data_IF_889221686262
#
_entry.id   IF_889221686262
#
_cell.length_a   1.000
_cell.length_b   1.000
_cell.length_c   1.000
_cell.angle_alpha   90.00
_cell.angle_beta   90.00
_cell.angle_gamma   90.00
#
_symmetry.space_group_name_H-M   'P 1'
#
loop_
_entity.id
_entity.type
_entity.pdbx_description
1 polymer ?
#
# COMPACT_ATOMS: atom_id res chain seq x y z
N UNK A 1 -39.06 -22.17 -21.10
CA UNK A 1 -38.02 -21.76 -19.56
C UNK A 1 -37.09 -22.05 -19.68
N UNK A 2 -36.02 -20.85 -19.58
CA UNK A 2 -34.75 -20.84 -19.39
C UNK A 2 -34.64 -21.36 -18.16
N UNK A 3 -33.88 -22.25 -17.73
CA UNK A 3 -33.06 -22.96 -16.58
C UNK A 3 -31.66 -22.20 -16.22
N UNK A 4 -32.04 -20.83 -14.97
CA UNK A 4 -30.99 -20.40 -14.56
C UNK A 4 -30.33 -21.24 -13.75
N UNK A 5 -29.17 -21.90 -14.13
CA UNK A 5 -28.54 -22.78 -12.93
C UNK A 5 -28.05 -21.59 -11.56
N UNK A 6 -28.07 -22.56 -10.53
CA UNK A 6 -27.22 -21.55 -9.50
C UNK A 6 -26.39 -20.98 -9.61
N UNK A 7 -25.02 -21.24 -10.21
CA UNK A 7 -23.88 -20.95 -10.40
C UNK A 7 -24.01 -19.19 -10.94
N UNK A 8 -25.08 -19.13 -11.96
CA UNK A 8 -25.75 -17.49 -12.48
C UNK A 8 -25.57 -16.68 -11.57
N UNK A 9 -27.11 -17.40 -10.63
CA UNK A 9 -27.33 -16.44 -9.62
C UNK A 9 -26.78 -15.82 -8.92
N UNK A 10 -25.02 -16.56 -8.00
CA UNK A 10 -23.92 -16.60 -7.34
C UNK A 10 -23.18 -15.65 -8.37
N UNK A 11 -22.86 -15.32 -9.55
CA UNK A 11 -21.64 -15.11 -10.22
C UNK A 11 -22.31 -13.64 -10.32
N UNK A 12 -23.54 -12.89 -10.43
CA UNK A 12 -24.33 -11.91 -9.99
C UNK A 12 -24.05 -10.81 -9.03
N UNK A 13 -24.23 -11.83 -7.87
CA UNK A 13 -24.13 -11.40 -6.35
C UNK A 13 -22.63 -11.22 -5.85
N UNK A 14 -21.95 -11.54 -6.56
CA UNK A 14 -20.00 -11.15 -6.51
C UNK A 14 -19.55 -9.85 -6.94
N UNK A 15 -20.41 -9.07 -7.94
CA UNK A 15 -19.74 -7.94 -8.47
C UNK A 15 -19.96 -7.14 -7.54
N UNK A 16 -18.71 -6.00 -7.60
CA UNK A 16 -18.78 -4.79 -6.65
C UNK A 16 -19.26 -3.86 -7.43
N UNK A 17 -19.80 -2.99 -6.57
CA UNK A 17 -20.28 -1.32 -7.82
C UNK A 17 -19.54 -1.32 -7.84
N UNK A 18 -20.02 -0.31 -8.71
CA UNK A 18 -18.90 1.21 -9.62
C UNK A 18 -17.72 -0.17 -10.12
N UNK A 19 -17.84 -1.23 -9.68
CA UNK A 19 -16.34 -1.70 -10.59
C UNK A 19 -16.70 -2.61 -12.15
N UNK A 20 -15.49 -1.93 -12.89
CA UNK A 20 -15.67 -2.72 -14.20
C UNK A 20 -14.73 -3.67 -14.61
N UNK A 21 -15.10 -4.80 -15.31
CA UNK A 21 -14.25 -6.36 -15.53
C UNK A 21 -12.90 -6.19 -16.41
N UNK A 22 -12.01 -6.35 -15.64
CA UNK A 22 -10.89 -5.99 -16.67
C UNK A 22 -11.01 -7.21 -18.10
N UNK A 23 -10.52 -6.54 -18.93
CA UNK A 23 -10.55 -7.68 -20.42
C UNK A 23 -9.37 -8.82 -19.99
N UNK A 24 -8.48 -8.71 -19.44
CA UNK A 24 -7.26 -9.63 -19.44
C UNK A 24 -7.29 -11.04 -18.34
N UNK A 25 -7.79 -10.44 -17.34
CA UNK A 25 -7.58 -11.42 -16.23
C UNK A 25 -9.17 -11.56 -15.79
N UNK A 26 -10.07 -11.03 -16.11
CA UNK A 26 -11.49 -10.56 -14.94
C UNK A 26 -11.93 -10.12 -13.80
N UNK A 27 -10.63 -9.68 -13.73
CA UNK A 27 -10.18 -9.25 -11.93
C UNK A 27 -11.67 -7.50 -12.45
N UNK A 28 -11.97 -7.76 -10.98
CA UNK A 28 -12.71 -6.20 -11.21
C UNK A 28 -11.86 -4.73 -10.70
N UNK A 29 -12.26 -3.71 -11.40
CA UNK A 29 -11.46 -2.62 -11.56
C UNK A 29 -12.11 -1.76 -11.43
N UNK A 30 -11.66 -0.28 -10.07
CA UNK A 30 -11.99 0.88 -10.34
C UNK A 30 -11.07 1.68 -10.37
N UNK A 31 -10.97 2.81 -10.68
CA UNK A 31 -10.16 3.88 -11.00
C UNK A 31 -10.52 5.19 -11.02
N UNK A 32 -10.00 6.11 -10.27
CA UNK A 32 -10.65 7.22 -9.81
C UNK A 32 -9.67 8.27 -9.58
N UNK A 33 -9.74 9.68 -9.55
CA UNK A 33 -8.96 10.56 -8.97
C UNK A 33 -9.50 11.06 -7.84
N UNK A 34 -8.74 11.15 -6.43
CA UNK A 34 -9.26 11.55 -5.23
C UNK A 34 -8.45 13.11 -5.28
N UNK A 35 -9.60 14.24 -5.09
CA UNK A 35 -9.09 15.61 -4.79
C UNK A 35 -8.04 15.68 -3.93
N UNK A 36 -7.03 16.71 -3.86
CA UNK A 36 -6.11 17.19 -4.90
C UNK A 36 -5.33 16.06 -5.57
N UNK A 37 -5.85 15.57 -6.77
CA UNK A 37 -4.41 15.18 -7.12
C UNK A 37 -4.07 13.78 -6.83
N UNK A 38 -5.31 12.83 -6.08
CA UNK A 38 -4.43 11.38 -5.82
C UNK A 38 -5.03 10.74 -6.80
N UNK A 39 -4.42 9.72 -7.54
CA UNK A 39 -4.96 8.88 -8.67
C UNK A 39 -4.86 7.75 -8.11
N UNK A 40 -5.88 6.76 -8.03
CA UNK A 40 -6.05 6.12 -6.93
C UNK A 40 -6.76 4.41 -7.97
N UNK A 41 -6.12 3.97 -8.26
CA UNK A 41 -6.97 2.30 -9.30
C UNK A 41 -6.44 1.13 -7.92
N UNK A 42 -8.10 0.37 -7.81
CA UNK A 42 -8.11 -0.86 -6.72
C UNK A 42 -8.45 -1.66 -8.03
N UNK A 43 -7.91 -2.60 -7.45
CA UNK A 43 -7.89 -4.16 -7.86
C UNK A 43 -8.14 -5.39 -6.87
N UNK A 44 -9.53 -5.84 -7.38
CA UNK A 44 -10.65 -6.75 -6.43
C UNK A 44 -10.36 -7.99 -7.23
N UNK A 45 -10.63 -9.43 -6.84
CA UNK A 45 -10.74 -10.28 -7.51
C UNK A 45 -11.71 -10.68 -8.49
N UNK A 46 -11.72 -11.84 -9.69
CA UNK A 46 -12.97 -11.52 -10.33
C UNK A 46 -14.12 -11.63 -9.46
N UNK A 47 -15.22 -12.05 -10.78
CA UNK A 47 -16.63 -11.73 -9.42
C UNK A 47 -16.93 -13.52 -9.09
N UNK A 48 -16.06 -14.40 -9.96
CA UNK A 48 -16.01 -15.97 -9.11
C UNK A 48 -15.21 -16.03 -8.74
N UNK A 49 -14.59 -15.37 -8.18
CA UNK A 49 -13.19 -15.48 -7.05
C UNK A 49 -13.41 -15.09 -5.24
N UNK A 50 -14.23 -13.61 -5.86
CA UNK A 50 -14.38 -12.49 -4.41
C UNK A 50 -15.61 -13.55 -3.55
N UNK A 51 -15.13 -13.39 -2.71
CA UNK A 51 -16.43 -14.04 -1.77
C UNK A 51 -16.82 -13.10 -0.43
N UNK A 52 -18.15 -12.70 -0.67
CA UNK A 52 -18.60 -11.57 -0.25
C UNK A 52 -18.69 -12.01 2.11
N UNK A 53 -18.73 -13.98 1.91
CA UNK A 53 -18.31 -14.48 3.58
C UNK A 53 -16.89 -14.25 4.18
N UNK A 54 -16.00 -13.90 2.91
CA UNK A 54 -14.88 -13.86 3.52
C UNK A 54 -14.33 -12.35 4.21
N UNK A 55 -13.38 -12.21 4.68
CA UNK A 55 -13.16 -11.24 5.50
C UNK A 55 -12.24 -10.87 4.08
N UNK A 56 -11.84 -9.29 3.77
CA UNK A 56 -11.27 -8.60 2.91
C UNK A 56 -10.10 -8.10 3.24
N UNK A 57 -8.91 -7.79 2.70
CA UNK A 57 -7.53 -7.38 3.21
C UNK A 57 -7.63 -6.30 1.72
N UNK A 58 -7.30 -5.28 2.34
CA UNK A 58 -6.61 -4.11 1.36
C UNK A 58 -5.29 -3.47 1.43
N UNK A 59 -4.96 -3.97 0.65
CA UNK A 59 -3.39 -3.45 0.52
C UNK A 59 -3.15 -2.00 -0.23
N UNK A 60 -3.05 -1.08 0.50
CA UNK A 60 -3.23 0.03 0.16
C UNK A 60 -1.26 0.33 -0.43
N UNK A 61 -1.01 0.23 -1.15
CA UNK A 61 0.37 0.20 -2.30
C UNK A 61 0.44 2.29 -2.66
N UNK A 62 1.25 2.80 -1.51
CA UNK A 62 1.85 4.31 -2.12
C UNK A 62 3.07 3.89 -3.40
N UNK A 63 3.05 4.32 -4.28
CA UNK A 63 3.86 4.42 -5.44
C UNK A 63 5.09 4.99 -5.11
N UNK A 64 6.37 4.43 -5.52
CA UNK A 64 7.83 5.00 -5.43
C UNK A 64 7.38 6.72 -6.66
N UNK A 65 8.84 7.41 -6.22
CA UNK A 65 8.73 8.00 -7.06
C UNK A 65 9.10 8.08 -8.39
N UNK A 66 8.72 8.75 -9.61
CA UNK A 66 8.43 8.58 -10.93
C UNK A 66 7.43 7.88 -11.87
N UNK A 67 7.34 6.55 -10.77
CA UNK A 67 6.71 5.75 -11.29
C UNK A 67 4.84 5.82 -11.66
N UNK A 68 4.53 5.63 -12.60
CA UNK A 68 2.78 5.36 -12.70
C UNK A 68 2.18 4.18 -11.78
N UNK A 69 1.05 3.54 -11.89
CA UNK A 69 0.03 3.03 -11.71
C UNK A 69 0.64 1.91 -12.97
N UNK A 70 0.08 2.28 -14.12
CA UNK A 70 0.87 1.11 -14.98
C UNK A 70 1.61 0.70 -14.86
N UNK A 71 2.86 1.30 -14.91
CA UNK A 71 3.99 0.57 -14.47
C UNK A 71 4.24 -0.32 -13.26
N UNK A 72 3.80 0.43 -12.05
CA UNK A 72 3.69 -0.16 -10.84
C UNK A 72 2.69 -1.80 -10.55
N UNK A 73 2.12 -1.95 -11.55
CA UNK A 73 0.93 -2.73 -11.61
C UNK A 73 1.69 -4.18 -12.77
N UNK A 74 2.77 -3.67 -14.03
CA UNK A 74 3.37 -4.30 -14.43
C UNK A 74 2.49 -3.92 -16.01
N UNK A 75 4.02 -3.02 -17.02
CA UNK A 75 3.14 -3.10 -18.27
C UNK A 75 4.61 -4.07 -19.16
N UNK A 76 4.57 -4.17 -20.17
CA UNK A 76 5.68 -4.34 -21.29
C UNK A 76 6.75 -2.98 -21.34
N UNK A 77 7.66 -3.43 -20.83
CA UNK A 77 8.62 -1.72 -21.16
C UNK A 77 8.59 -1.89 -23.02
N UNK A 78 8.42 -0.52 -23.09
CA UNK A 78 8.93 0.22 -24.10
C UNK A 78 10.25 0.98 -24.46
N UNK A 79 10.70 1.34 -25.40
CA UNK A 79 11.81 1.49 -25.66
C UNK A 79 12.08 3.06 -25.31
N UNK A 80 11.13 4.05 -25.26
CA UNK A 80 11.07 5.30 -24.46
C UNK A 80 10.68 5.41 -23.34
N UNK A 81 10.66 4.54 -22.49
CA UNK A 81 10.42 4.81 -21.15
C UNK A 81 11.63 4.56 -20.56
N UNK A 82 11.79 5.99 -19.07
CA UNK A 82 12.83 5.87 -18.49
C UNK A 82 13.31 4.76 -17.77
N UNK A 83 12.25 4.14 -17.45
CA UNK A 83 13.13 3.05 -16.42
C UNK A 83 13.01 1.67 -16.82
N UNK A 84 14.14 1.17 -16.49
CA UNK A 84 14.35 -0.41 -17.79
C UNK A 84 14.22 -1.20 -16.73
N UNK A 85 14.27 -1.72 -15.65
CA UNK A 85 13.95 -2.71 -14.31
C UNK A 85 12.48 -3.06 -14.41
N UNK A 86 12.35 -4.49 -14.70
CA UNK A 86 11.41 -5.52 -14.29
C UNK A 86 10.99 -5.69 -12.32
N UNK A 87 11.20 -4.59 -11.77
CA UNK A 87 11.07 -4.60 -10.20
C UNK A 87 9.61 -4.98 -9.41
N UNK A 88 8.97 -4.30 -10.70
CA UNK A 88 7.32 -3.95 -9.96
C UNK A 88 6.57 -5.17 -9.99
N UNK A 89 5.78 -5.17 -10.60
CA UNK A 89 4.49 -6.43 -11.50
C UNK A 89 3.72 -6.77 -10.21
N UNK A 90 3.21 -5.60 -9.38
CA UNK A 90 2.36 -5.92 -8.31
C UNK A 90 1.24 -6.31 -8.51
N UNK A 91 0.29 -6.24 -10.29
CA UNK A 91 -0.72 -7.22 -10.34
C UNK A 91 -0.26 -8.44 -10.30
N UNK A 92 1.11 -8.96 -10.82
CA UNK A 92 1.59 -10.43 -11.06
C UNK A 92 1.78 -11.12 -9.90
N UNK A 93 2.33 -10.19 -8.50
CA UNK A 93 2.28 -11.00 -7.03
C UNK A 93 0.80 -10.80 -6.71
N UNK A 94 0.20 -10.10 -7.19
CA UNK A 94 -1.28 -10.04 -6.18
C UNK A 94 -2.15 -11.26 -6.75
N UNK A 95 -2.05 -11.44 -8.16
CA UNK A 95 -2.35 -13.11 -8.88
C UNK A 95 -1.69 -14.18 -7.84
N UNK A 96 -0.75 -14.36 -8.30
CA UNK A 96 -0.02 -15.64 -7.52
C UNK A 96 -0.37 -15.83 -5.92
N UNK A 97 -0.43 -14.54 -4.94
CA UNK A 97 -0.86 -14.40 -3.43
C UNK A 97 -2.02 -14.95 -4.10
N UNK A 98 -3.51 -14.75 -4.89
CA UNK A 98 -4.56 -14.48 -4.86
C UNK A 98 -4.76 -16.40 -5.09
N UNK A 99 -4.20 -17.01 -5.95
CA UNK A 99 -3.71 -18.21 -6.18
C UNK A 99 -3.28 -18.97 -4.87
N UNK A 100 -2.58 -18.86 -4.03
CA UNK A 100 -2.27 -19.50 -3.43
C UNK A 100 -3.12 -18.89 -1.85
N UNK A 101 -3.88 -18.38 -1.59
CA UNK A 101 -4.09 -17.82 -0.27
C UNK A 101 -5.88 -17.77 -0.55
N UNK A 102 -6.57 -18.43 0.04
CA UNK A 102 -7.77 -18.77 0.13
C UNK A 102 -9.23 -18.03 1.38
N UNK A 103 -8.45 -17.76 2.06
CA UNK A 103 -8.75 -17.37 3.26
C UNK A 103 -9.39 -16.03 3.58
N UNK A 104 -9.15 -15.28 2.60
CA UNK A 104 -9.44 -13.72 2.30
C UNK A 104 -9.75 -13.40 0.93
N UNK A 105 -10.38 -12.12 0.54
CA UNK A 105 -10.34 -11.61 -0.35
C UNK A 105 -9.25 -10.47 -0.46
N UNK A 106 -8.27 -10.35 -1.64
CA UNK A 106 -7.35 -9.85 -1.60
C UNK A 106 -7.42 -8.39 -2.49
N UNK A 107 -7.74 -7.20 -2.68
CA UNK A 107 -7.66 -6.35 -2.51
C UNK A 107 -6.65 -5.56 -2.89
N UNK A 108 -6.36 -5.06 -3.82
CA UNK A 108 -4.84 -4.18 -3.79
C UNK A 108 -5.56 -2.62 -4.46
N UNK A 109 -5.08 -1.76 -3.90
CA UNK A 109 -4.87 -0.26 -4.16
C UNK A 109 -4.00 -0.11 -4.22
N UNK A 110 -3.62 0.40 -5.66
CA UNK A 110 -2.77 1.76 -6.35
C UNK A 110 -3.01 3.19 -6.18
N UNK A 111 -2.04 3.70 -5.38
CA UNK A 111 -2.09 5.07 -5.05
C UNK A 111 -0.78 6.12 -5.76
N UNK A 112 -1.07 6.44 -6.84
CA UNK A 112 0.02 7.71 -7.32
C UNK A 112 -0.59 9.23 -6.81
N UNK A 113 0.39 9.77 -6.34
CA UNK A 113 0.37 11.34 -6.23
C UNK A 113 0.30 11.91 -7.81
N UNK A 114 -0.26 12.50 -8.12
CA UNK A 114 -0.15 13.66 -9.46
C UNK A 114 1.14 14.38 -10.26
N UNK A 115 1.73 14.59 -8.85
CA UNK A 115 3.34 15.27 -9.09
C UNK A 115 4.28 14.06 -9.13
N UNK A 116 3.70 12.53 -9.18
CA UNK A 116 4.64 11.18 -8.91
C UNK A 116 5.71 11.62 -7.92
N UNK A 117 5.34 12.06 -6.94
CA UNK A 117 6.05 11.68 -5.62
C UNK A 117 5.47 12.50 -4.35
N UNK A 118 5.23 11.48 -3.29
CA UNK A 118 4.07 11.95 -2.11
C UNK A 118 4.91 13.11 -1.48
N UNK A 119 6.31 12.83 -1.61
CA UNK A 119 6.84 13.99 -0.56
C UNK A 119 6.62 15.43 -1.67
N UNK A 120 6.62 15.18 -3.20
CA UNK A 120 6.62 17.04 -3.79
C UNK A 120 4.96 17.21 -3.15
N UNK A 121 4.02 16.12 -3.03
CA UNK A 121 2.81 16.69 -2.97
C UNK A 121 2.49 16.86 -1.91
N UNK A 122 2.68 16.28 -0.76
CA UNK A 122 2.53 16.86 0.57
C UNK A 122 3.21 18.53 0.89
N UNK A 123 4.37 18.40 0.07
CA UNK A 123 4.62 19.85 0.31
C UNK A 123 3.97 21.28 -0.61
N UNK A 124 3.29 20.71 -1.44
CA UNK A 124 2.71 21.84 -2.56
C UNK A 124 1.60 22.12 -1.92
N UNK A 125 1.23 22.31 -0.94
CA UNK A 125 -0.23 22.19 -0.78
C UNK A 125 -0.63 22.27 1.07
N UNK A 126 -1.86 23.16 1.62
CA UNK A 126 -1.88 23.02 2.92
C UNK A 126 -2.88 21.84 3.20
N UNK A 127 -2.73 21.05 4.45
CA UNK A 127 -3.66 20.52 4.71
C UNK A 127 -3.86 18.82 3.85
N UNK A 128 -2.94 18.74 2.84
CA UNK A 128 -2.26 17.70 2.13
C UNK A 128 -2.23 16.21 3.34
N UNK A 129 -2.14 16.10 3.80
CA UNK A 129 -2.04 15.09 5.52
C UNK A 129 -3.36 14.97 5.55
N UNK A 130 -4.40 15.56 5.63
CA UNK A 130 -5.42 15.13 5.62
C UNK A 130 -6.03 14.32 4.95
N UNK A 131 -5.72 14.99 3.47
CA UNK A 131 -6.32 13.76 2.51
C UNK A 131 -5.77 12.66 2.65
N UNK A 132 -4.80 12.43 2.74
CA UNK A 132 -4.05 10.89 2.81
C UNK A 132 -5.02 10.24 3.84
N UNK A 133 -5.34 10.96 4.96
CA UNK A 133 -6.59 10.15 6.01
C UNK A 133 -7.65 9.93 5.38
N UNK A 134 -8.21 11.01 4.94
CA UNK A 134 -9.29 10.53 4.23
C UNK A 134 -9.48 9.73 3.22
N UNK A 135 -8.53 9.42 2.13
CA UNK A 135 -8.41 8.41 1.15
C UNK A 135 -8.31 7.07 1.81
N UNK A 136 -7.67 7.22 2.89
CA UNK A 136 -7.68 5.54 3.92
C UNK A 136 -8.90 5.38 4.23
N UNK A 137 -9.78 6.39 4.87
CA UNK A 137 -10.94 6.16 5.52
C UNK A 137 -12.15 5.84 4.42
N UNK A 138 -11.82 6.29 2.87
CA UNK A 138 -12.93 6.22 1.90
C UNK A 138 -12.68 4.69 0.95
N UNK A 139 -11.14 4.12 1.33
CA UNK A 139 -11.14 3.10 0.84
C UNK A 139 -11.75 1.88 1.89
N UNK A 140 -11.56 2.06 2.84
CA UNK A 140 -12.28 1.50 3.48
C UNK A 140 -13.40 1.17 3.80
N UNK A 141 -14.69 2.28 3.73
CA UNK A 141 -15.84 2.53 4.02
C UNK A 141 -16.44 1.72 2.45
N UNK A 142 -15.78 2.22 1.36
CA UNK A 142 -15.97 1.23 0.07
C UNK A 142 -16.45 -0.61 0.49
N UNK A 143 -15.74 -1.21 1.43
CA UNK A 143 -15.54 -2.30 1.80
C UNK A 143 -15.57 -2.47 2.86
N UNK A 144 -16.80 -1.62 3.55
CA UNK A 144 -17.20 -2.26 5.16
C UNK A 144 -17.85 -3.20 5.19
N UNK A 145 -18.98 -3.53 4.17
CA UNK A 145 -20.12 -4.64 4.07
C UNK A 145 -19.17 -5.68 4.05
N UNK A 146 -17.81 -6.66 3.53
CA UNK A 146 -16.50 -7.45 3.30
C UNK A 146 -15.67 -7.74 4.43
N UNK A 147 -15.90 -7.31 5.80
CA UNK A 147 -15.14 -6.71 7.01
C UNK A 147 -13.53 -6.98 6.98
N UNK A 148 -13.47 -5.35 6.57
CA UNK A 148 -12.11 -5.31 5.51
C UNK A 148 -10.86 -4.59 6.86
N UNK A 149 -10.15 -4.94 6.51
CA UNK A 149 -8.94 -4.76 6.76
C UNK A 149 -7.88 -4.25 5.84
N UNK A 150 -6.57 -3.34 6.76
CA UNK A 150 -5.52 -2.33 5.98
C UNK A 150 -4.39 -2.92 6.06
N UNK A 151 -3.31 -3.25 5.42
CA UNK A 151 -2.09 -3.04 4.73
C UNK A 151 -1.73 -1.81 4.06
N UNK A 152 -1.05 -1.25 5.08
CA UNK A 152 -0.17 -0.32 4.36
C UNK A 152 1.06 -0.20 3.38
N UNK A 153 1.33 -0.32 2.83
CA UNK A 153 2.56 -0.67 1.74
C UNK A 153 3.35 0.43 0.91
N UNK A 154 4.47 0.38 0.87
CA UNK A 154 5.07 1.61 0.82
C UNK A 154 6.79 1.08 0.03
N UNK A 155 6.78 1.50 -1.14
CA UNK A 155 8.34 1.82 -1.84
C UNK A 155 8.83 2.94 -1.95
N UNK A 156 10.37 3.43 -1.87
CA UNK A 156 11.01 4.39 -1.74
C UNK A 156 9.99 5.33 -1.38
N UNK A 157 10.18 6.44 -2.57
CA UNK A 157 9.40 7.96 -2.24
C UNK A 157 7.94 7.68 -1.23
N UNK A 158 7.34 6.32 -1.78
CA UNK A 158 5.78 5.69 -1.04
C UNK A 158 6.00 6.02 0.10
N UNK A 159 7.00 6.09 1.03
CA UNK A 159 6.90 6.07 2.83
C UNK A 159 5.90 7.31 3.18
N UNK A 160 6.38 8.43 2.35
CA UNK A 160 5.86 9.68 2.53
C UNK A 160 4.07 9.67 2.76
N UNK A 161 3.40 8.99 2.16
CA UNK A 161 1.97 8.17 2.39
C UNK A 161 2.09 7.91 3.13
N UNK A 162 2.74 6.47 4.12
CA UNK A 162 2.35 6.50 5.58
C UNK A 162 2.72 6.98 6.74
N UNK A 163 4.11 7.91 6.32
CA UNK A 163 4.10 8.73 7.36
C UNK A 163 3.29 9.79 7.37
N UNK A 164 2.92 10.79 6.27
CA UNK A 164 1.44 11.33 6.16
C UNK A 164 0.40 11.11 6.71
N UNK A 165 -0.31 9.61 6.73
CA UNK A 165 -1.53 8.89 6.90
C UNK A 165 -1.07 9.03 8.98
N UNK A 166 0.77 8.54 9.23
CA UNK A 166 0.63 8.72 10.79
C UNK A 166 0.65 9.94 11.27
N UNK A 167 0.88 10.96 10.55
CA UNK A 167 0.47 12.25 11.09
C UNK A 167 -0.06 13.18 11.36
N UNK A 168 -1.75 12.64 11.01
CA UNK A 168 -3.03 12.54 10.80
C UNK A 168 -4.05 11.96 12.07
N UNK A 169 -3.24 11.05 12.15
CA UNK A 169 -4.00 10.19 13.29
C UNK A 169 -3.30 10.00 14.92
N UNK A 170 -4.06 10.40 15.91
CA UNK A 170 -3.65 10.21 17.33
C UNK A 170 -2.98 8.60 17.53
N UNK A 171 -4.02 7.55 17.02
CA UNK A 171 -3.47 6.62 17.53
C UNK A 171 -3.47 5.80 15.54
N UNK A 172 -2.51 5.25 15.66
CA UNK A 172 -2.70 4.12 14.34
C UNK A 172 -4.32 3.57 14.34
N UNK A 173 -4.99 2.94 13.32
CA UNK A 173 -6.70 2.77 13.88
C UNK A 173 -6.51 1.07 13.68
N UNK A 174 -7.24 1.22 14.83
CA UNK A 174 -7.31 -0.99 14.77
C UNK A 174 -7.39 -1.98 13.54
N UNK A 175 -8.30 -0.85 12.37
CA UNK A 175 -8.19 -1.59 11.19
C UNK A 175 -7.16 -1.72 10.19
N UNK A 176 -6.22 -0.99 11.05
CA UNK A 176 -4.59 -1.44 10.43
C UNK A 176 -3.62 -2.31 10.70
N UNK A 177 -4.04 -3.78 10.29
CA UNK A 177 -3.22 -4.54 10.49
C UNK A 177 -1.58 -4.81 10.07
N UNK A 178 -1.18 -4.26 9.21
CA UNK A 178 0.30 -4.60 8.74
C UNK A 178 0.71 -2.76 7.87
N UNK A 179 1.74 -2.72 8.41
CA UNK A 179 2.67 -1.19 8.10
C UNK A 179 3.94 -1.73 7.23
N UNK A 180 3.82 -1.73 5.86
CA UNK A 180 5.37 -2.39 5.56
C UNK A 180 6.23 -1.06 4.79
N UNK A 181 7.15 -0.55 4.91
CA UNK A 181 8.45 -0.05 4.09
C UNK A 181 9.43 -1.01 3.84
N UNK A 182 9.28 -0.69 2.20
CA UNK A 182 10.53 -1.27 1.22
C UNK A 182 11.51 -0.14 0.85
N UNK A 183 12.26 -0.24 1.09
CA UNK A 183 13.31 0.98 1.11
C UNK A 183 12.59 2.37 1.15
N UNK A 184 11.55 2.70 1.98
CA UNK A 184 10.87 3.85 2.33
C UNK A 184 10.67 3.98 3.81
N UNK A 185 11.52 3.96 4.78
CA UNK A 185 11.27 4.95 6.30
C UNK A 185 12.26 5.91 5.99
N UNK A 186 12.69 6.69 5.16
CA UNK A 186 13.74 7.97 4.75
C UNK A 186 13.18 8.66 5.96
N UNK A 187 11.49 9.36 6.23
CA UNK A 187 11.25 9.98 6.84
C UNK A 187 11.03 9.77 8.74
N UNK A 188 11.61 8.69 8.54
CA UNK A 188 11.71 7.58 10.45
C UNK A 188 12.20 9.03 11.43
N UNK A 189 11.55 9.00 12.57
CA UNK A 189 12.02 9.96 13.73
C UNK A 189 11.29 8.68 15.32
N UNK A 190 12.16 9.08 15.80
CA UNK A 190 11.47 8.01 17.01
C UNK A 190 10.93 9.23 17.87
N UNK A 191 11.06 10.33 17.83
CA UNK A 191 10.46 11.39 18.73
C UNK A 191 9.06 11.02 18.27
N UNK A 192 8.49 11.11 16.95
CA UNK A 192 7.51 11.61 16.44
C UNK A 192 6.35 10.83 16.31
N UNK A 193 7.05 9.31 15.79
CA UNK A 193 7.01 7.90 15.03
C UNK A 193 6.68 6.62 16.61
N UNK A 194 7.89 6.70 17.32
CA UNK A 194 8.31 5.63 17.66
C UNK A 194 7.30 5.07 18.62
N UNK A 195 6.63 5.43 19.85
CA UNK A 195 5.47 5.46 20.21
C UNK A 195 4.22 5.06 20.03
N UNK A 196 3.97 6.34 18.70
CA UNK A 196 2.55 5.62 18.16
C UNK A 196 2.46 3.88 17.73
N UNK A 197 3.58 4.21 16.81
CA UNK A 197 4.09 2.68 16.02
C UNK A 197 4.47 1.71 17.24
N UNK A 198 5.23 1.73 18.40
CA UNK A 198 4.86 0.60 19.68
C UNK A 198 3.58 0.23 19.94
N UNK A 199 2.84 1.60 20.44
CA UNK A 199 1.55 1.21 20.97
C UNK A 199 0.87 0.29 20.16
N UNK A 200 1.05 0.89 18.65
CA UNK A 200 0.11 -0.23 17.18
C UNK A 200 0.39 -1.49 17.47
N UNK A 201 1.33 -1.85 17.72
CA UNK A 201 2.20 -2.95 17.55
C UNK A 201 1.73 -4.19 18.67
N UNK A 202 1.83 -3.54 20.08
CA UNK A 202 1.61 -3.89 20.83
C UNK A 202 0.32 -4.03 21.55
N UNK A 203 -1.19 -3.03 20.87
CA UNK A 203 -1.94 -3.25 20.58
C UNK A 203 -3.24 -4.59 20.37
N UNK A 204 -2.18 -5.66 19.86
CA UNK A 204 -3.09 -6.42 18.37
C UNK A 204 -1.66 -7.51 18.43
N UNK A 205 -1.77 -8.90 18.30
CA UNK A 205 -0.66 -9.66 17.66
C UNK A 205 -0.98 -10.10 15.89
N UNK A 206 -2.00 -9.20 15.75
CA UNK A 206 -2.50 -9.61 14.53
C UNK A 206 -1.40 -8.54 13.99
N UNK A 207 -1.39 -7.07 14.52
CA UNK A 207 -0.51 -6.28 13.80
C UNK A 207 1.08 -6.41 13.56
N UNK A 208 1.63 -6.37 12.38
CA UNK A 208 3.39 -6.22 11.75
C UNK A 208 3.64 -5.35 11.16
N UNK A 209 4.75 -4.83 11.92
CA UNK A 209 5.72 -3.87 10.67
C UNK A 209 6.37 -4.56 9.97
N UNK A 210 6.84 -4.59 9.06
CA UNK A 210 8.02 -5.08 7.96
C UNK A 210 8.70 -4.05 7.36
N UNK A 211 9.99 -4.26 7.78
CA UNK A 211 10.81 -3.40 6.96
C UNK A 211 11.89 -3.95 6.02
N UNK A 212 12.12 -3.80 4.48
CA UNK A 212 13.16 -4.20 3.95
C UNK A 212 13.96 -3.22 3.56
N UNK A 213 15.17 -3.13 3.18
CA UNK A 213 15.87 -1.56 2.94
C UNK A 213 17.57 -2.58 2.33
N UNK A 214 18.09 -1.47 1.93
CA UNK A 214 20.16 -2.47 1.46
C UNK A 214 20.11 -1.11 2.16
N UNK A 215 21.95 -1.47 2.00
CA UNK A 215 22.69 -0.17 2.32
C UNK A 215 23.17 0.62 1.76
N UNK A 216 22.18 1.45 1.73
CA UNK A 216 22.35 2.91 0.81
C UNK A 216 22.93 4.16 0.65
N UNK A 217 24.32 3.76 1.67
CA UNK A 217 24.80 4.74 2.22
C UNK A 217 26.16 5.28 1.07
N UNK A 218 26.15 4.62 0.02
CA UNK A 218 27.08 4.86 -0.72
C UNK A 218 26.54 4.90 -2.10
N UNK A 219 24.94 4.42 -2.15
CA UNK A 219 24.16 4.35 -3.43
C UNK A 219 24.50 5.88 -4.23
N UNK A 220 24.37 5.58 -5.12
CA UNK A 220 24.81 6.54 -6.67
C UNK A 220 23.65 6.42 -7.81
N UNK A 221 22.89 7.67 -7.69
CA UNK A 221 22.01 7.82 -9.05
C UNK A 221 22.72 8.93 -9.83
N UNK A 222 23.42 9.02 -11.58
CA UNK A 222 23.86 9.45 -11.63
C UNK A 222 24.96 10.38 -11.42
N UNK A 223 25.81 9.32 -10.62
CA UNK A 223 27.30 9.74 -10.29
C UNK A 223 27.08 10.13 -8.88
N UNK A 224 25.91 10.61 -8.69
CA UNK A 224 25.28 11.79 -7.28
C UNK A 224 24.75 10.36 -5.87
N UNK A 225 25.51 10.76 -4.60
CA UNK A 225 24.70 10.06 -3.65
C UNK A 225 23.07 10.74 -3.47
N UNK A 226 22.52 9.42 -3.61
CA UNK A 226 21.11 9.81 -3.61
C UNK A 226 20.68 9.65 -1.96
N UNK A 227 21.41 9.94 -0.95
CA UNK A 227 20.94 10.22 0.40
C UNK A 227 22.45 10.47 0.85
N UNK A 228 22.02 11.39 2.51
CA UNK A 228 23.02 11.69 3.15
C UNK A 228 23.53 10.33 4.02
N UNK A 229 24.28 10.31 5.12
CA UNK A 229 24.99 9.51 5.86
C UNK A 229 23.63 8.76 6.75
N UNK A 230 22.99 9.80 7.17
CA UNK A 230 22.31 9.76 8.22
C UNK A 230 20.90 9.93 7.53
N UNK A 231 20.50 9.82 6.34
CA UNK A 231 19.22 9.77 5.52
C UNK A 231 18.75 8.91 4.96
N UNK A 232 19.56 7.84 4.40
CA UNK A 232 18.96 6.90 3.69
C UNK A 232 17.98 5.78 4.95
N UNK A 233 17.82 4.56 4.43
CA UNK A 233 16.85 4.02 4.43
C UNK A 233 17.48 3.00 5.30
N UNK A 234 18.85 2.56 5.56
CA UNK A 234 19.04 1.96 5.90
C UNK A 234 19.57 2.14 7.37
N UNK A 235 20.19 3.78 7.74
CA UNK A 235 20.03 4.37 8.74
C UNK A 235 19.05 4.47 9.39
N UNK A 236 17.61 4.62 8.74
CA UNK A 236 16.64 4.97 9.46
C UNK A 236 16.07 3.75 9.95
N UNK A 237 16.51 2.48 9.40
CA UNK A 237 15.70 0.93 10.08
C UNK A 237 16.33 0.89 11.21
N UNK A 238 18.32 1.16 10.89
CA UNK A 238 18.49 0.79 12.85
C UNK A 238 18.02 1.73 13.36
N UNK A 239 18.02 3.04 13.55
CA UNK A 239 17.26 3.72 14.52
C UNK A 239 16.00 3.18 14.92
N UNK A 240 14.78 2.91 14.02
CA UNK A 240 13.51 1.89 14.38
C UNK A 240 14.33 0.72 14.54
N UNK A 241 14.89 -0.05 14.57
CA UNK A 241 14.75 -1.52 15.23
C UNK A 241 15.33 -0.82 16.68
N UNK A 242 16.53 0.01 16.96
CA UNK A 242 16.67 0.15 18.28
C UNK A 242 16.19 0.87 19.26
N UNK A 243 14.86 1.87 18.43
CA UNK A 243 14.05 1.95 18.96
C UNK A 243 13.19 1.27 19.54
N UNK A 244 12.53 0.32 18.77
CA UNK A 244 11.70 -0.90 19.13
C UNK A 244 12.43 -1.88 20.55
N UNK A 245 13.64 -1.85 20.31
CA UNK A 245 13.77 -3.17 20.88
C UNK A 245 14.19 -2.51 21.50
N UNK A 246 14.47 -1.34 22.34
CA UNK A 246 14.91 -1.06 23.37
C UNK A 246 13.31 -0.72 24.26
N UNK A 247 11.76 -0.22 23.75
CA UNK A 247 10.79 0.52 24.73
C UNK A 247 9.82 -0.53 24.45
N UNK A 248 10.49 -1.77 23.20
CA UNK A 248 8.92 -3.22 23.82
C UNK A 248 9.84 -4.06 24.54
N UNK A 249 8.56 -4.55 25.70
CA UNK A 249 8.20 -5.47 26.02
C UNK A 249 8.66 -7.41 25.11
N UNK A 250 7.91 -7.24 24.64
CA UNK A 250 8.23 -8.52 23.42
C UNK A 250 8.64 -8.03 22.09
N UNK A 251 9.58 -8.29 21.79
CA UNK A 251 10.50 -7.80 20.46
C UNK A 251 11.02 -9.10 19.48
N UNK A 252 10.41 -9.63 18.67
CA UNK A 252 10.51 -11.07 17.80
C UNK A 252 11.30 -9.96 16.44
N UNK A 253 12.37 -10.36 16.12
CA UNK A 253 12.88 -10.70 14.70
C UNK A 253 12.82 -12.29 13.99
N UNK A 254 12.05 -11.86 12.52
CA UNK A 254 11.89 -12.84 12.06
C UNK A 254 13.26 -12.74 10.84
#
# INVERSE_FOLDING_TARGET
>A
AQIVTSADARCGDNKLSGFVISPYFGEQEMSFVYPPGINIRINAPSIVEFDRNKPTKLVLYALPNGNSIDWTVGKLPAYEDDWHYHIQHIGAQTRYIRAKVQEYNLVTVYLEADTKSWGKWRRDGVGREQKIKEVVEYIFALFSEYHPTIELNSHSGGGNFIFGFMDTVFDIPIYVKKISFIDSNYNWNDKQYGEKLKKWLEASPENSLFVACYDDENALLDGKSIVSRKGGTWYKTCLMQRYLRKNMKRFRWN
#
